data_IF_109028020717
#
_entry.id   IF_109028020717
#
_cell.length_a   1.000
_cell.length_b   1.000
_cell.length_c   1.000
_cell.angle_alpha   90.00
_cell.angle_beta   90.00
_cell.angle_gamma   90.00
#
_symmetry.space_group_name_H-M   'P 1'
#
loop_
_entity.id
_entity.type
_entity.pdbx_description
1 polymer ?
#
# COMPACT_ATOMS: atom_id res chain seq x y z
N UNK A 1 27.23 2.57 4.95
CA UNK A 1 25.73 1.27 4.71
C UNK A 1 24.66 2.22 3.69
N UNK A 2 24.56 0.88 2.93
CA UNK A 2 23.19 1.75 1.84
C UNK A 2 22.16 0.92 1.82
N UNK A 3 21.18 2.12 1.91
CA UNK A 3 19.91 1.94 1.80
C UNK A 3 19.14 1.15 0.94
N UNK A 4 18.26 0.27 0.94
CA UNK A 4 17.49 -0.17 -0.50
C UNK A 4 15.75 -0.33 -0.32
N UNK A 5 15.37 -0.18 0.88
CA UNK A 5 13.89 0.19 1.36
C UNK A 5 13.71 1.50 0.98
N UNK A 6 12.75 1.16 0.36
CA UNK A 6 11.92 3.10 0.21
C UNK A 6 10.70 2.89 -0.05
N UNK A 7 10.11 3.80 0.30
CA UNK A 7 8.30 4.18 0.29
C UNK A 7 8.30 5.60 -0.36
N UNK A 8 7.93 5.21 -1.54
CA UNK A 8 7.04 6.37 -2.59
C UNK A 8 5.63 6.74 -2.31
N UNK A 9 5.41 8.12 -2.17
CA UNK A 9 3.61 8.54 -2.42
C UNK A 9 4.66 9.52 -3.26
N UNK A 10 3.34 9.49 -4.19
CA UNK A 10 3.54 10.42 -5.56
C UNK A 10 2.21 10.38 -6.42
N UNK A 11 1.67 11.18 -7.28
CA UNK A 11 0.42 11.14 -7.61
C UNK A 11 0.99 10.00 -8.89
N UNK A 12 -0.48 9.43 -9.99
CA UNK A 12 0.14 8.32 -10.58
C UNK A 12 1.27 8.36 -11.30
N UNK A 13 0.94 9.69 -12.30
CA UNK A 13 1.67 10.08 -13.81
C UNK A 13 2.99 10.71 -13.19
N UNK A 14 2.99 10.73 -11.72
CA UNK A 14 4.98 10.92 -11.64
C UNK A 14 5.51 9.61 -11.06
N UNK A 15 4.48 8.69 -10.36
CA UNK A 15 5.10 7.52 -10.18
C UNK A 15 5.44 6.65 -11.57
N UNK A 16 4.64 6.62 -12.58
CA UNK A 16 5.11 6.05 -13.82
C UNK A 16 6.42 6.38 -14.14
N UNK A 17 6.59 7.98 -14.17
CA UNK A 17 7.67 8.26 -14.88
C UNK A 17 9.03 8.16 -13.76
N UNK A 18 8.98 8.12 -12.64
CA UNK A 18 9.81 7.87 -11.12
C UNK A 18 10.49 6.18 -11.75
N UNK A 19 9.48 5.35 -11.73
CA UNK A 19 9.65 3.61 -11.92
C UNK A 19 10.42 3.73 -12.96
N UNK A 20 9.84 3.92 -13.98
CA UNK A 20 10.39 4.09 -15.25
C UNK A 20 11.90 4.64 -14.95
N UNK A 21 12.17 5.86 -14.61
CA UNK A 21 13.98 6.06 -14.60
C UNK A 21 14.50 5.24 -13.26
N UNK A 22 13.97 4.70 -12.03
CA UNK A 22 14.15 3.81 -11.13
C UNK A 22 14.76 2.56 -11.93
N UNK A 23 13.90 1.69 -12.49
CA UNK A 23 14.71 0.95 -13.56
C UNK A 23 15.52 1.19 -14.77
N UNK A 24 15.47 2.34 -15.19
CA UNK A 24 16.73 2.52 -16.13
C UNK A 24 18.25 2.52 -15.36
N UNK A 25 18.32 3.06 -14.19
CA UNK A 25 19.20 3.14 -12.88
C UNK A 25 19.91 1.96 -12.55
N UNK A 26 19.07 0.36 -12.60
CA UNK A 26 19.45 -0.26 -12.34
C UNK A 26 18.69 -0.99 -10.17
N UNK A 27 18.05 0.39 -10.23
CA UNK A 27 17.34 0.32 -8.91
C UNK A 27 15.81 -1.21 -8.86
N UNK A 28 15.98 -1.22 -9.73
CA UNK A 28 14.65 -2.45 -9.52
C UNK A 28 15.01 -3.85 -9.85
N UNK A 29 16.60 -4.01 -9.52
CA UNK A 29 17.30 -5.23 -9.41
C UNK A 29 17.13 -5.85 -8.04
N UNK A 30 17.21 -6.99 -8.13
CA UNK A 30 17.17 -7.97 -6.70
C UNK A 30 18.18 -6.90 -5.71
N UNK A 31 17.47 -7.20 -4.46
CA UNK A 31 17.68 -6.76 -3.21
C UNK A 31 17.08 -5.42 -2.91
N UNK A 32 16.25 -5.00 -4.08
CA UNK A 32 15.24 -3.30 -3.36
C UNK A 32 14.17 -3.56 -3.38
N UNK A 33 13.62 -2.82 -2.08
CA UNK A 33 12.04 -2.86 -1.82
C UNK A 33 11.45 -1.27 -2.05
N UNK A 34 10.73 -1.68 -2.62
CA UNK A 34 9.75 -0.27 -2.92
C UNK A 34 8.35 -0.81 -2.61
N UNK A 35 7.71 0.10 -1.79
CA UNK A 35 6.36 0.20 -1.06
C UNK A 35 5.79 1.58 -1.67
N UNK A 36 4.51 1.76 -1.90
CA UNK A 36 3.81 2.76 -2.87
C UNK A 36 2.51 2.79 -1.35
N UNK A 37 2.36 4.32 -1.04
CA UNK A 37 1.15 4.74 -0.66
C UNK A 37 -0.30 4.13 -0.93
N UNK A 38 -1.14 4.55 -0.16
CA UNK A 38 -2.51 4.07 -0.87
C UNK A 38 -2.70 5.16 -1.79
N UNK A 39 -2.80 6.32 -1.63
CA UNK A 39 -2.79 7.39 -2.15
C UNK A 39 -2.68 7.28 -3.59
N UNK A 40 -1.63 6.45 -4.21
CA UNK A 40 -0.99 5.48 -5.53
C UNK A 40 -1.10 4.36 -5.43
N UNK A 41 -1.33 3.16 -4.38
CA UNK A 41 -2.02 1.88 -4.59
C UNK A 41 -3.40 1.80 -5.19
N UNK A 42 -4.52 2.63 -4.46
CA UNK A 42 -5.70 3.08 -5.00
C UNK A 42 -6.07 3.51 -6.45
N UNK A 43 -4.88 4.13 -7.22
CA UNK A 43 -5.10 4.49 -8.27
C UNK A 43 -4.12 4.30 -9.76
N UNK A 44 -3.92 3.22 -9.34
CA UNK A 44 -2.44 2.14 -10.04
C UNK A 44 -3.44 1.24 -11.18
N UNK A 45 -4.98 1.53 -11.15
CA UNK A 45 -5.85 1.25 -12.86
C UNK A 45 -5.54 2.43 -13.82
N UNK A 46 -5.30 3.55 -12.85
CA UNK A 46 -5.82 4.43 -14.12
C UNK A 46 -4.12 4.80 -14.87
N UNK A 47 -3.22 3.94 -14.34
CA UNK A 47 -1.91 3.92 -15.47
C UNK A 47 -2.13 3.38 -16.94
N UNK A 48 -2.15 4.00 -17.84
CA UNK A 48 -2.42 3.47 -19.20
C UNK A 48 -1.84 2.62 -19.61
N UNK A 49 -0.68 2.45 -18.90
CA UNK A 49 0.48 1.01 -19.35
C UNK A 49 0.70 1.12 -18.22
N UNK A 50 0.82 0.13 -17.31
CA UNK A 50 1.86 -0.48 -15.77
C UNK A 50 2.81 -0.89 -16.31
N UNK A 51 3.63 -0.27 -17.04
CA UNK A 51 4.82 -0.61 -17.44
C UNK A 51 5.44 -1.80 -16.91
N UNK A 52 6.31 -2.34 -16.89
CA UNK A 52 6.89 -3.34 -16.29
C UNK A 52 7.98 -3.44 -15.33
N UNK A 53 8.06 -1.68 -15.56
CA UNK A 53 9.18 -0.80 -14.72
C UNK A 53 8.47 -0.54 -13.30
N UNK A 54 7.67 -1.22 -12.69
CA UNK A 54 6.68 -1.32 -11.45
C UNK A 54 6.66 -2.74 -10.76
N UNK A 55 7.17 -3.98 -11.38
CA UNK A 55 7.24 -4.82 -11.00
C UNK A 55 7.76 -5.58 -9.39
N UNK A 56 7.16 -6.06 -8.77
CA UNK A 56 7.67 -6.34 -7.39
C UNK A 56 7.45 -4.87 -6.43
N UNK A 57 6.83 -3.95 -6.63
CA UNK A 57 6.37 -2.93 -5.49
C UNK A 57 5.41 -3.47 -4.99
N UNK A 58 5.49 -3.01 -3.30
CA UNK A 58 3.96 -3.46 -2.67
C UNK A 58 3.50 -2.31 -2.48
N UNK A 59 2.37 -2.28 -2.09
CA UNK A 59 1.10 -1.60 -2.23
C UNK A 59 0.10 -1.81 -0.85
N UNK A 60 -0.36 -0.79 -0.38
CA UNK A 60 -1.29 -0.88 0.54
C UNK A 60 -2.80 -0.46 0.41
N UNK A 61 -3.77 -0.50 0.37
CA UNK A 61 -5.03 -0.24 0.25
C UNK A 61 -6.60 -0.47 0.83
N UNK A 62 -7.27 0.36 1.08
CA UNK A 62 -8.41 0.37 2.46
C UNK A 62 -9.42 -0.93 1.83
N UNK A 63 -9.38 -2.00 2.55
CA UNK A 63 -10.06 -3.40 1.96
C UNK A 63 -11.57 -2.71 1.91
N UNK A 64 -12.42 -3.00 0.87
CA UNK A 64 -13.99 -2.66 0.98
C UNK A 64 -14.30 -3.96 0.33
N UNK A 65 -14.93 -5.32 1.07
CA UNK A 65 -15.47 -6.18 0.96
C UNK A 65 -16.27 -6.05 -0.62
N UNK A 66 -16.50 -7.07 -1.54
CA UNK A 66 -17.36 -6.50 -2.66
C UNK A 66 -18.75 -6.81 -3.04
N UNK A 67 -19.27 -7.38 -1.93
CA UNK A 67 -20.84 -8.05 -2.07
C UNK A 67 -21.48 -6.79 -0.79
N UNK A 68 -20.96 -5.66 -0.39
CA UNK A 68 -21.48 -4.81 0.62
C UNK A 68 -22.81 -4.04 -0.42
N UNK A 69 -23.76 -4.73 -0.36
CA UNK A 69 -24.91 -3.55 -0.58
C UNK A 69 -24.95 -3.21 0.84
N UNK A 70 -24.88 -1.59 0.85
CA UNK A 70 -25.19 -0.68 1.65
C UNK A 70 -26.73 -0.21 1.65
N UNK A 71 -27.23 -0.98 2.38
CA UNK A 71 -28.56 -1.03 2.70
C UNK A 71 -28.79 0.51 3.14
N UNK A 72 -29.29 1.35 2.05
CA UNK A 72 -29.40 2.95 2.65
C UNK A 72 -30.82 3.29 3.68
N UNK A 73 -31.63 2.00 3.92
CA UNK A 73 -33.14 2.24 4.28
C UNK A 73 -32.85 2.78 5.95
N UNK A 74 -31.63 2.85 6.19
CA UNK A 74 -31.16 3.35 7.51
C UNK A 74 -30.67 4.67 7.35
N UNK A 75 -30.81 5.77 6.45
CA UNK A 75 -30.95 6.95 6.24
C UNK A 75 -31.99 7.34 6.31
N UNK A 76 -32.59 7.04 7.86
CA UNK A 76 -33.87 7.77 8.11
C UNK A 76 -34.22 8.96 7.28
N UNK A 77 -35.70 9.51 6.80
CA UNK A 77 -36.02 10.66 6.82
C UNK A 77 -35.02 12.26 7.44
N UNK A 78 -34.90 12.39 6.89
CA UNK A 78 -33.95 13.89 7.78
C UNK A 78 -34.91 14.74 7.52
N UNK A 79 -35.81 15.13 8.59
CA UNK A 79 -36.33 16.02 9.10
C UNK A 79 -35.37 17.41 8.58
N UNK A 80 -35.78 18.25 7.91
CA UNK A 80 -35.49 19.57 7.15
C UNK A 80 -34.60 20.29 7.79
N UNK A 81 -34.30 20.37 9.37
CA UNK A 81 -33.08 21.82 10.02
C UNK A 81 -31.83 21.41 10.71
N UNK A 82 -30.98 20.41 10.54
CA UNK A 82 -29.82 19.86 10.72
C UNK A 82 -28.67 20.08 9.07
N UNK A 83 -27.87 21.11 9.33
CA UNK A 83 -26.72 21.20 8.02
C UNK A 83 -26.10 19.20 8.01
N UNK A 84 -26.09 19.68 6.70
CA UNK A 84 -25.40 17.88 6.43
C UNK A 84 -24.54 18.12 6.20
N UNK A 85 -23.46 19.06 5.89
CA UNK A 85 -22.48 18.99 6.33
C UNK A 85 -21.48 18.06 7.66
N UNK A 86 -21.99 18.48 9.03
CA UNK A 86 -21.13 17.79 10.18
C UNK A 86 -21.72 16.57 10.30
N UNK A 87 -22.54 15.66 9.83
CA UNK A 87 -23.46 14.61 9.56
C UNK A 87 -22.57 13.91 8.85
N UNK A 88 -22.27 14.39 7.93
CA UNK A 88 -21.53 13.77 6.53
C UNK A 88 -19.61 13.43 6.82
N UNK A 89 -19.52 14.48 7.36
CA UNK A 89 -18.09 14.78 8.21
C UNK A 89 -17.61 13.89 8.98
N UNK A 90 -18.33 13.04 10.04
CA UNK A 90 -18.36 12.59 11.21
C UNK A 90 -20.04 11.68 11.62
N UNK A 91 -19.37 10.25 10.99
CA UNK A 91 -20.32 9.52 10.73
C UNK A 91 -19.71 8.14 11.01
N UNK A 92 -20.66 6.79 12.13
CA UNK A 92 -19.89 5.53 12.27
C UNK A 92 -21.15 4.63 11.98
N UNK A 93 -20.89 3.32 11.61
CA UNK A 93 -21.83 2.52 11.63
C UNK A 93 -21.23 1.63 11.29
N UNK A 94 -21.80 0.24 11.45
CA UNK A 94 -20.95 -1.31 11.73
C UNK A 94 -22.04 -1.74 10.33
N UNK A 95 -21.46 -1.76 9.25
CA UNK A 95 -21.64 -2.50 7.97
C UNK A 95 -21.23 -3.20 7.73
N UNK A 96 -21.87 -4.05 6.74
CA UNK A 96 -21.62 -5.54 6.08
C UNK A 96 -20.20 -5.62 5.69
N UNK A 97 -19.03 -4.71 5.77
CA UNK A 97 -17.67 -4.40 5.79
C UNK A 97 -16.95 -4.56 7.39
N UNK A 98 -17.49 -4.41 8.39
CA UNK A 98 -17.40 -4.17 9.72
C UNK A 98 -17.74 -2.76 9.81
N UNK A 99 -16.78 -2.06 11.09
CA UNK A 99 -16.86 -0.71 11.37
C UNK A 99 -16.77 0.06 10.34
N UNK A 100 -17.60 0.87 9.77
CA UNK A 100 -17.11 2.02 8.95
C UNK A 100 -17.18 3.75 9.57
N UNK A 101 -16.49 3.78 9.59
CA UNK A 101 -15.70 5.07 10.56
C UNK A 101 -15.26 6.30 9.67
N UNK A 102 -16.10 7.66 9.59
CA UNK A 102 -15.29 8.58 9.15
C UNK A 102 -15.08 9.70 10.18
N UNK A 103 -14.27 10.14 10.05
CA UNK A 103 -13.26 11.10 11.02
C UNK A 103 -13.14 12.42 10.42
N UNK A 104 -14.02 13.56 10.32
CA UNK A 104 -13.56 14.73 9.30
C UNK A 104 -13.48 14.76 7.66
N UNK A 105 -14.34 13.74 7.48
CA UNK A 105 -14.95 13.50 6.01
C UNK A 105 -13.90 12.30 5.81
N UNK A 106 -12.94 11.67 6.03
CA UNK A 106 -11.72 10.80 5.69
C UNK A 106 -12.27 9.58 6.70
N UNK A 107 -12.00 8.21 5.67
CA UNK A 107 -12.70 6.99 5.92
C UNK A 107 -11.83 6.50 6.97
N UNK A 108 -11.87 6.23 8.34
CA UNK A 108 -10.87 5.47 9.16
C UNK A 108 -11.01 3.80 8.76
N UNK A 109 -10.25 3.48 7.56
CA UNK A 109 -10.71 2.14 7.23
C UNK A 109 -9.26 1.04 8.51
N UNK A 110 -10.37 0.32 9.06
CA UNK A 110 -9.71 -0.43 10.26
C UNK A 110 -8.99 -2.00 9.95
N UNK A 111 -9.04 -1.81 7.94
CA UNK A 111 -8.76 -3.18 7.65
C UNK A 111 -7.82 -2.48 6.43
N UNK A 112 -6.61 -3.41 6.15
CA UNK A 112 -5.77 -3.15 4.87
C UNK A 112 -5.53 -3.85 4.16
N UNK A 113 -5.77 -4.21 2.32
CA UNK A 113 -5.46 -5.10 2.01
C UNK A 113 -3.77 -4.63 1.65
N UNK A 114 -3.07 -6.01 1.40
CA UNK A 114 -1.86 -5.30 0.86
C UNK A 114 -1.59 -6.12 -0.52
N UNK A 115 -1.06 -5.58 -1.26
CA UNK A 115 -0.70 -5.94 -3.02
C UNK A 115 0.34 -6.07 -3.27
N UNK A 116 0.82 -6.69 -4.46
CA UNK A 116 2.35 -6.36 -5.08
C UNK A 116 1.55 -6.28 -6.36
N UNK A 117 2.43 -6.00 -6.98
CA UNK A 117 2.66 -5.21 -8.70
C UNK A 117 3.41 -6.56 -9.05
N UNK A 118 2.27 -6.74 -10.07
CA UNK A 118 3.05 -8.35 -10.93
C UNK A 118 1.93 -8.04 -12.41
N UNK A 119 3.25 -7.56 -13.16
CA UNK A 119 2.73 -7.40 -14.69
C UNK A 119 1.73 -6.33 -14.44
N UNK A 120 0.49 -6.55 -15.75
CA UNK A 120 -0.11 -4.98 -15.74
C UNK A 120 -1.17 -5.44 -14.23
N UNK A 121 -0.93 -6.10 -13.43
CA UNK A 121 -1.80 -6.41 -12.66
C UNK A 121 -1.67 -5.83 -10.41
N UNK A 122 -2.39 -5.78 -9.71
CA UNK A 122 -1.77 -6.09 -8.41
C UNK A 122 -2.29 -7.03 -7.53
N UNK A 123 -1.71 -8.39 -7.46
CA UNK A 123 -1.91 -9.01 -6.54
C UNK A 123 -2.12 -9.26 -5.37
N UNK A 124 -3.22 -9.53 -4.75
CA UNK A 124 -3.32 -9.28 -3.04
C UNK A 124 -2.79 -10.77 -2.76
N UNK A 125 -1.72 -9.79 -1.36
CA UNK A 125 -1.07 -10.86 -0.87
C UNK A 125 -1.32 -11.25 0.41
N UNK A 126 -1.88 -10.25 1.29
CA UNK A 126 -2.42 -10.11 2.63
C UNK A 126 -3.18 -8.95 3.03
N UNK A 127 -3.55 -9.37 4.14
CA UNK A 127 -4.47 -8.28 5.08
C UNK A 127 -3.65 -7.43 6.06
N UNK A 128 -3.61 -6.52 6.55
CA UNK A 128 -3.61 -5.91 7.84
C UNK A 128 -4.52 -5.13 8.97
N UNK A 129 -4.65 -5.71 10.03
CA UNK A 129 -5.63 -4.93 10.98
C UNK A 129 -4.70 -4.97 12.06
N UNK A 130 -5.64 -4.04 12.98
CA UNK A 130 -4.83 -3.82 14.34
C UNK A 130 -4.78 -4.71 14.93
N UNK A 131 -6.06 -5.75 15.23
CA UNK A 131 -6.55 -6.66 15.72
C UNK A 131 -5.23 -8.67 15.21
N UNK A 132 -5.15 -8.48 13.95
CA UNK A 132 -5.10 -9.58 13.84
C UNK A 132 -2.96 -9.61 13.19
N UNK A 133 -2.84 -8.50 13.27
CA UNK A 133 -1.59 -7.79 12.56
C UNK A 133 -1.79 -8.49 11.07
N UNK A 134 -0.51 -8.81 10.16
CA UNK A 134 -0.43 -9.16 9.28
C UNK A 134 -1.44 -10.56 9.03
N UNK A 135 -2.19 -11.20 8.00
CA UNK A 135 -2.58 -12.33 8.00
C UNK A 135 -2.38 -12.63 6.19
N UNK A 136 -2.48 -13.72 5.57
CA UNK A 136 -2.47 -13.97 4.34
C UNK A 136 -4.06 -14.18 4.10
N UNK A 137 -4.99 -14.09 4.34
CA UNK A 137 -6.78 -13.89 4.37
C UNK A 137 -7.22 -13.51 5.97
N UNK A 138 -8.61 -12.48 5.77
CA UNK A 138 -8.94 -11.86 6.29
C UNK A 138 -9.25 -12.82 7.47
N UNK A 139 -9.70 -12.52 8.90
CA UNK A 139 -10.08 -13.79 9.92
C UNK A 139 -9.59 -14.66 10.12
N UNK A 140 -8.32 -15.13 9.27
CA UNK A 140 -7.65 -16.67 9.65
C UNK A 140 -6.67 -15.89 10.34
N UNK A 141 -5.81 -16.82 11.44
CA UNK A 141 -5.15 -16.63 12.30
C UNK A 141 -3.76 -17.46 11.10
N UNK A 142 -3.65 -17.57 10.32
CA UNK A 142 -2.04 -17.65 9.29
C UNK A 142 -1.70 -16.66 9.32
N UNK A 143 -0.26 -16.15 9.97
CA UNK A 143 0.38 -15.26 10.09
C UNK A 143 1.25 -15.04 8.56
N UNK A 144 1.29 -14.08 8.13
CA UNK A 144 2.44 -13.61 7.10
C UNK A 144 1.76 -12.94 5.92
N UNK A 145 1.79 -12.75 4.95
CA UNK A 145 1.62 -12.76 3.33
C UNK A 145 1.82 -14.08 2.74
N UNK A 146 1.19 -14.13 1.61
CA UNK A 146 1.12 -14.86 0.04
C UNK A 146 2.49 -14.74 -0.18
N UNK A 147 2.73 -15.24 -1.28
CA UNK A 147 4.22 -15.80 -1.80
C UNK A 147 4.39 -13.91 -2.40
N UNK A 148 5.46 -13.17 -2.40
CA UNK A 148 5.53 -11.93 -2.90
C UNK A 148 6.55 -12.33 -3.84
N UNK A 149 6.55 -11.53 -5.19
CA UNK A 149 7.48 -11.40 -6.05
C UNK A 149 8.08 -10.11 -5.88
N UNK A 150 9.81 -9.74 -5.58
CA UNK A 150 9.99 -8.59 -5.74
C UNK A 150 10.55 -8.10 -6.90
N UNK A 151 11.11 -6.99 -6.87
CA UNK A 151 12.16 -6.48 -7.84
C UNK A 151 12.80 -7.43 -8.37
N UNK A 152 13.46 -7.33 -9.81
CA UNK A 152 14.13 -8.84 -10.20
C UNK A 152 13.78 -10.03 -9.77
N UNK A 153 12.37 -10.37 -10.28
CA UNK A 153 11.45 -11.32 -10.05
C UNK A 153 11.93 -12.52 -9.54
N UNK A 154 12.48 -11.97 -7.97
CA UNK A 154 12.66 -12.94 -6.96
C UNK A 154 11.39 -13.30 -5.95
N UNK A 155 11.62 -14.71 -5.79
CA UNK A 155 10.89 -14.59 -4.87
C UNK A 155 11.75 -14.61 -3.34
N UNK A 156 13.56 -14.59 -3.12
CA UNK A 156 14.42 -14.04 -1.98
C UNK A 156 13.99 -12.67 -1.83
N UNK A 157 13.59 -13.02 -0.17
CA UNK A 157 13.41 -11.60 0.35
C UNK A 157 14.34 -10.81 0.74
N UNK A 158 14.53 -9.47 -0.14
CA UNK A 158 15.59 -9.12 0.34
C UNK A 158 16.48 -8.18 1.52
N UNK A 159 17.26 -7.87 1.78
CA UNK A 159 18.00 -8.11 3.14
C UNK A 159 17.78 -6.42 3.45
N UNK A 160 17.50 -5.46 2.37
CA UNK A 160 16.93 -4.38 2.58
C UNK A 160 18.34 -3.42 3.00
N UNK A 161 19.67 -3.63 2.50
CA UNK A 161 20.58 -3.37 2.67
C UNK A 161 21.91 -3.95 2.46
N UNK A 162 22.66 -3.12 1.73
CA UNK A 162 24.20 -3.54 1.30
C UNK A 162 25.35 -3.09 2.22
N UNK A 163 26.30 -4.06 2.73
CA UNK A 163 27.39 -3.60 2.93
C UNK A 163 28.23 -2.78 1.70
N UNK A 164 29.33 -1.72 2.07
CA UNK A 164 29.61 -1.25 1.08
C UNK A 164 31.14 -2.53 0.51
N UNK A 165 31.02 -2.41 -0.82
CA UNK A 165 32.46 -3.86 -0.99
C UNK A 165 33.84 -3.15 -0.52
N UNK A 166 34.81 -3.73 -0.33
CA UNK A 166 35.62 -3.87 0.83
C UNK A 166 36.77 -2.92 0.33
N UNK A 167 36.46 -2.47 -1.12
CA UNK A 167 37.40 -1.08 -1.44
C UNK A 167 37.45 0.19 -1.65
N UNK A 168 36.44 0.88 -1.07
CA UNK A 168 36.15 2.20 -0.76
C UNK A 168 35.55 2.99 0.48
N UNK A 169 36.57 1.92 1.06
CA UNK A 169 36.12 2.62 3.02
C UNK A 169 36.82 2.76 3.48
N UNK A 170 37.80 4.19 3.20
CA UNK A 170 38.18 4.81 4.55
C UNK A 170 37.07 5.45 5.25
N UNK A 171 36.63 5.23 6.63
CA UNK A 171 36.12 6.13 7.85
C UNK A 171 36.75 7.32 8.19
N UNK A 172 35.87 8.31 7.40
CA UNK A 172 36.65 9.81 7.89
C UNK A 172 36.59 10.20 9.26
N UNK A 173 37.22 10.07 10.46
CA UNK A 173 36.66 10.61 11.46
C UNK A 173 36.89 11.43 11.61
N UNK A 174 36.54 12.84 11.86
CA UNK A 174 36.53 14.14 12.65
C UNK A 174 36.88 13.96 14.21
N UNK A 175 37.71 14.31 14.63
CA UNK A 175 37.91 14.40 15.90
C UNK A 175 38.40 16.40 16.05
N UNK A 176 37.65 16.71 17.50
CA UNK A 176 37.58 18.33 17.64
C UNK A 176 38.62 18.59 18.48
#
# INVERSE_FOLDING_TARGET
>A
MQTRVFVVHALPELASRFFKKVDETGMMEDGYVWIITEGLTSRLHYLDHKDESMQGVLGVMSYIPKDSKMDFDDIGTLETETSLLPLIRNFRFDGLTGDFNVINGTLQASVYQIVNVIGNGEKPIGFWSPKNGITKKLNDQTNGLKPVTWPGDTHVIPKGWRTPVRNKNRLRIGVQ
#
